data_IF_268205083253
#
_entry.id   IF_268205083253
#
_cell.length_a   1.000
_cell.length_b   1.000
_cell.length_c   1.000
_cell.angle_alpha   90.00
_cell.angle_beta   90.00
_cell.angle_gamma   90.00
#
_symmetry.space_group_name_H-M   'P 1'
#
loop_
_entity.id
_entity.type
_entity.pdbx_description
1 polymer ?
#
# COMPACT_ATOMS: atom_id res chain seq x y z
N UNK A 1 1.11 -52.91 32.48
CA UNK A 1 1.26 -51.96 31.83
C UNK A 1 -0.44 -50.97 31.99
N UNK A 2 -0.20 -50.45 32.73
CA UNK A 2 -1.58 -49.98 33.07
C UNK A 2 -1.74 -48.19 32.54
N UNK A 3 -2.83 -48.59 31.55
CA UNK A 3 -3.30 -47.51 30.80
C UNK A 3 -3.19 -46.36 31.46
N UNK A 4 -2.56 -44.76 31.93
CA UNK A 4 -3.28 -43.66 32.45
C UNK A 4 -4.34 -42.99 32.02
N UNK A 5 -5.63 -43.41 32.38
CA UNK A 5 -6.34 -42.57 31.32
C UNK A 5 -6.33 -40.93 31.62
N UNK A 6 -5.90 -40.18 31.51
CA UNK A 6 -6.12 -39.23 31.73
C UNK A 6 -7.40 -38.37 31.75
N UNK A 7 -8.45 -38.51 32.72
CA UNK A 7 -10.06 -38.44 32.11
C UNK A 7 -9.62 -36.88 32.47
N UNK A 8 -10.74 -36.35 31.43
CA UNK A 8 -10.19 -34.89 31.79
C UNK A 8 -11.81 -34.48 32.94
N UNK A 9 -11.59 -34.09 33.69
CA UNK A 9 -12.34 -33.82 35.28
C UNK A 9 -13.18 -33.08 35.02
N UNK A 10 -14.74 -33.34 34.86
CA UNK A 10 -15.65 -32.79 34.41
C UNK A 10 -16.23 -32.11 35.73
N UNK A 11 -16.40 -30.67 35.73
CA UNK A 11 -16.76 -30.05 36.80
C UNK A 11 -18.34 -30.04 37.25
N UNK A 12 -17.97 -30.58 38.91
CA UNK A 12 -19.95 -30.72 39.42
C UNK A 12 -20.77 -29.37 38.81
N UNK A 13 -21.60 -29.78 38.37
CA UNK A 13 -22.89 -28.85 37.51
C UNK A 13 -23.28 -27.48 39.15
N UNK A 14 -23.24 -27.85 40.37
CA UNK A 14 -22.96 -27.05 41.65
C UNK A 14 -22.22 -25.83 41.16
N UNK A 15 -20.85 -26.24 40.12
CA UNK A 15 -19.52 -25.34 40.44
C UNK A 15 -19.82 -24.33 38.79
N UNK A 16 -20.60 -24.46 38.40
CA UNK A 16 -21.87 -23.72 36.78
C UNK A 16 -21.39 -22.23 36.81
N UNK A 17 -20.39 -21.38 36.90
CA UNK A 17 -19.92 -20.20 36.72
C UNK A 17 -21.26 -20.10 35.89
N UNK A 18 -22.29 -18.90 36.17
CA UNK A 18 -22.64 -18.80 35.23
C UNK A 18 -22.41 -17.06 35.28
N UNK A 19 -22.56 -16.16 33.81
CA UNK A 19 -21.61 -15.28 33.63
C UNK A 19 -22.27 -14.27 33.90
N UNK A 20 -21.87 -13.28 34.66
CA UNK A 20 -22.55 -12.57 35.83
C UNK A 20 -22.56 -11.09 34.58
N UNK A 21 -23.55 -10.24 34.23
CA UNK A 21 -23.86 -9.35 33.47
C UNK A 21 -22.73 -7.84 34.14
N UNK A 22 -21.60 -8.39 33.97
CA UNK A 22 -20.89 -6.74 34.90
C UNK A 22 -20.53 -5.94 33.75
N UNK A 23 -20.74 -4.65 33.88
CA UNK A 23 -20.11 -3.22 32.58
C UNK A 23 -18.65 -4.24 32.53
N UNK A 24 -18.21 -3.75 31.21
CA UNK A 24 -17.16 -3.77 30.54
C UNK A 24 -16.27 -2.79 30.97
N UNK A 25 -15.64 -3.24 32.31
CA UNK A 25 -14.04 -2.17 32.25
C UNK A 25 -14.04 -1.52 31.41
N UNK A 26 -13.91 0.02 31.97
CA UNK A 26 -13.41 1.31 30.79
C UNK A 26 -12.16 1.20 29.96
N UNK A 27 -10.97 0.94 31.38
CA UNK A 27 -9.74 0.58 31.56
C UNK A 27 -9.18 -0.85 30.09
N UNK A 28 -10.12 -1.89 29.95
CA UNK A 28 -10.12 -2.69 29.15
C UNK A 28 -9.69 -2.38 27.90
N UNK A 29 -9.94 -1.45 26.89
CA UNK A 29 -9.20 -1.00 26.12
C UNK A 29 -9.58 0.82 26.09
N UNK A 30 -8.09 1.30 26.68
CA UNK A 30 -7.83 2.38 26.69
C UNK A 30 -7.55 2.89 25.07
N UNK A 31 -7.82 4.18 24.85
CA UNK A 31 -8.16 4.65 23.64
C UNK A 31 -7.04 4.91 22.85
N UNK A 32 -6.58 4.51 21.95
CA UNK A 32 -5.14 4.39 20.83
C UNK A 32 -4.62 5.55 21.34
N UNK A 33 -3.43 5.29 21.38
CA UNK A 33 -2.28 6.46 21.95
C UNK A 33 -1.51 6.72 20.60
N UNK A 34 -1.81 8.32 19.91
CA UNK A 34 -1.29 8.66 18.87
C UNK A 34 0.58 8.23 18.83
N UNK A 35 0.90 8.06 17.71
CA UNK A 35 2.09 7.84 17.75
C UNK A 35 3.15 9.00 17.70
N UNK A 36 4.33 9.70 18.27
CA UNK A 36 4.95 10.54 18.40
C UNK A 36 5.26 11.43 16.99
N UNK A 37 4.47 12.39 16.65
CA UNK A 37 4.64 12.69 14.50
C UNK A 37 6.34 13.68 15.14
N UNK A 38 7.03 12.87 14.39
CA UNK A 38 8.10 13.42 13.70
C UNK A 38 8.25 15.38 13.39
N UNK A 39 7.21 15.13 12.69
CA UNK A 39 6.81 16.64 12.59
C UNK A 39 5.54 17.26 13.25
N UNK A 40 6.00 19.02 13.38
CA UNK A 40 4.87 19.42 13.82
C UNK A 40 3.58 19.33 12.34
N UNK A 41 2.11 19.14 13.07
CA UNK A 41 1.12 19.22 12.36
C UNK A 41 0.46 20.75 11.64
N UNK A 42 1.04 21.10 12.71
CA UNK A 42 0.51 22.99 12.51
C UNK A 42 1.11 23.80 11.45
N UNK A 43 2.92 23.20 12.23
CA UNK A 43 3.65 24.22 11.29
C UNK A 43 3.63 23.75 9.69
N UNK A 44 3.32 24.88 9.01
CA UNK A 44 2.66 24.63 7.41
C UNK A 44 4.40 25.11 6.90
N UNK A 45 5.33 23.70 6.43
CA UNK A 45 6.13 23.97 5.36
C UNK A 45 5.72 24.12 3.72
N UNK A 46 4.85 24.38 3.45
CA UNK A 46 4.26 23.45 2.17
C UNK A 46 5.14 25.38 1.67
N UNK A 47 6.01 25.46 0.93
CA UNK A 47 6.30 26.63 0.47
C UNK A 47 4.98 27.10 -1.04
N UNK A 48 4.00 27.91 -1.43
CA UNK A 48 3.25 28.33 -2.23
C UNK A 48 3.64 27.12 -3.56
N UNK A 49 5.19 27.63 -3.86
CA UNK A 49 5.64 27.47 -4.89
C UNK A 49 6.36 26.20 -4.68
N UNK A 50 5.59 25.05 -5.68
CA UNK A 50 6.50 23.78 -5.39
C UNK A 50 8.15 24.03 -6.30
N UNK A 51 9.02 23.43 -6.08
CA UNK A 51 10.13 23.46 -6.87
C UNK A 51 10.17 22.60 -8.44
N UNK A 52 11.09 23.51 -9.44
CA UNK A 52 11.42 23.32 -10.23
C UNK A 52 11.45 21.52 -10.77
N UNK A 53 10.38 20.74 -11.21
CA UNK A 53 11.44 19.73 -11.22
C UNK A 53 12.57 18.96 -12.23
N UNK A 54 13.20 18.01 -11.62
CA UNK A 54 14.14 17.73 -12.14
C UNK A 54 14.69 16.34 -12.48
N UNK A 55 15.04 15.80 -13.62
CA UNK A 55 15.09 14.37 -14.24
C UNK A 55 15.98 13.63 -12.91
N UNK A 56 15.32 12.56 -12.63
CA UNK A 56 16.11 11.48 -12.23
C UNK A 56 16.41 10.08 -12.99
N UNK A 57 17.29 9.09 -12.72
CA UNK A 57 18.12 7.88 -13.36
C UNK A 57 16.46 7.45 -13.73
N UNK A 58 15.36 7.33 -13.10
CA UNK A 58 14.24 6.68 -13.47
C UNK A 58 12.91 7.21 -13.84
N UNK A 59 13.08 8.29 -13.24
CA UNK A 59 11.95 9.48 -14.08
C UNK A 59 12.24 10.48 -14.89
N UNK A 60 12.62 10.05 -16.42
CA UNK A 60 13.00 11.12 -17.24
C UNK A 60 11.77 11.72 -17.84
N UNK A 61 12.05 12.85 -18.85
CA UNK A 61 10.88 13.40 -19.26
C UNK A 61 10.07 12.56 -20.56
N UNK A 62 10.50 12.06 -20.91
CA UNK A 62 10.32 11.04 -22.49
C UNK A 62 8.93 10.04 -21.18
N UNK A 63 9.53 9.52 -20.00
CA UNK A 63 8.51 8.05 -19.31
C UNK A 63 7.35 9.28 -18.49
N UNK A 64 7.75 10.41 -18.49
CA UNK A 64 6.38 11.16 -17.79
C UNK A 64 5.43 11.76 -18.63
N UNK A 65 5.62 11.61 -20.01
CA UNK A 65 4.83 11.91 -21.01
C UNK A 65 3.90 10.70 -21.64
N UNK A 66 4.05 9.11 -21.19
CA UNK A 66 3.59 8.74 -21.08
C UNK A 66 2.18 8.40 -20.09
N UNK A 67 2.51 9.12 -18.92
CA UNK A 67 1.40 9.87 -17.92
C UNK A 67 0.31 10.46 -18.23
N UNK A 68 -0.71 10.17 -18.53
CA UNK A 68 -1.43 11.00 -18.07
C UNK A 68 -1.87 11.98 -16.70
N UNK A 69 -2.10 12.90 -17.05
CA UNK A 69 -2.15 14.08 -16.10
C UNK A 69 -3.66 14.60 -16.27
N UNK A 70 -4.75 14.59 -17.13
CA UNK A 70 -5.84 15.18 -17.08
C UNK A 70 -6.03 15.81 -18.35
N UNK A 71 -6.68 16.16 -18.47
CA UNK A 71 -7.45 17.08 -20.16
C UNK A 71 -6.37 18.52 -19.50
N UNK A 72 -6.22 19.37 -20.68
CA UNK A 72 -5.80 20.29 -20.94
C UNK A 72 -6.31 21.53 -19.89
N UNK A 73 -6.08 22.49 -18.92
CA UNK A 73 -6.17 22.96 -18.04
C UNK A 73 -7.26 22.16 -16.17
N UNK A 74 -6.83 21.03 -16.23
CA UNK A 74 -7.34 20.44 -15.09
C UNK A 74 -6.70 20.53 -13.93
N UNK A 75 -4.66 20.51 -14.47
CA UNK A 75 -3.85 21.05 -13.33
C UNK A 75 -2.94 22.56 -13.72
N UNK A 76 -2.90 23.21 -12.77
CA UNK A 76 -1.68 24.31 -12.82
C UNK A 76 -0.40 23.71 -13.42
N UNK A 77 0.46 24.98 -13.75
CA UNK A 77 1.65 24.06 -13.97
C UNK A 77 2.61 23.99 -12.16
N UNK A 78 2.17 24.69 -11.35
CA UNK A 78 2.33 24.04 -10.33
C UNK A 78 1.60 23.16 -9.33
N UNK A 79 0.72 22.79 -9.43
CA UNK A 79 0.61 21.15 -9.73
C UNK A 79 1.17 20.07 -10.43
N UNK A 80 1.27 20.13 -11.42
CA UNK A 80 1.98 19.68 -12.33
C UNK A 80 3.32 19.49 -11.99
N UNK A 81 4.20 20.24 -11.31
CA UNK A 81 5.59 20.19 -10.77
C UNK A 81 5.45 19.44 -9.67
N UNK A 82 4.38 19.79 -8.50
CA UNK A 82 4.36 19.00 -7.13
C UNK A 82 3.84 17.46 -7.66
N UNK A 83 2.95 17.40 -8.64
CA UNK A 83 3.14 16.01 -8.92
C UNK A 83 4.36 14.82 -9.04
N UNK A 84 4.50 15.05 -10.34
CA UNK A 84 6.00 15.30 -10.42
C UNK A 84 7.11 14.81 -9.74
N UNK A 85 7.39 16.01 -8.55
CA UNK A 85 8.12 15.82 -7.49
C UNK A 85 7.79 14.44 -6.53
N UNK A 86 6.48 14.70 -6.23
CA UNK A 86 6.10 13.52 -5.84
C UNK A 86 6.19 11.65 -6.63
N UNK A 87 6.13 11.91 -7.85
CA UNK A 87 6.32 10.81 -8.45
C UNK A 87 8.15 10.47 -8.01
N UNK A 88 8.92 11.65 -8.40
CA UNK A 88 10.24 11.10 -8.03
C UNK A 88 10.39 11.29 -6.51
N UNK A 89 9.88 11.38 -5.45
CA UNK A 89 10.44 10.97 -4.36
C UNK A 89 9.76 9.82 -4.01
N UNK A 90 9.11 9.01 -4.82
CA UNK A 90 8.35 7.63 -4.66
C UNK A 90 9.17 6.74 -5.64
N UNK A 91 10.45 7.23 -6.59
CA UNK A 91 10.83 6.56 -7.25
C UNK A 91 11.25 4.74 -6.60
N UNK A 92 12.05 5.00 -5.46
CA UNK A 92 11.80 3.74 -4.79
C UNK A 92 10.94 3.25 -4.36
N UNK A 93 10.17 3.51 -4.16
CA UNK A 93 8.30 3.20 -4.03
C UNK A 93 8.19 2.01 -5.20
N UNK A 94 7.80 0.69 -4.52
CA UNK A 94 7.81 -0.41 -5.98
C UNK A 94 6.09 0.15 -6.39
N UNK A 95 5.11 1.00 -6.69
CA UNK A 95 4.36 1.60 -7.37
C UNK A 95 4.72 1.72 -9.27
N UNK A 96 6.33 1.80 -9.25
CA UNK A 96 6.78 2.07 -10.47
C UNK A 96 6.83 0.68 -11.02
N UNK A 97 6.84 -0.72 -10.46
CA UNK A 97 7.06 -1.89 -10.95
C UNK A 97 6.09 -1.58 -12.38
N UNK A 98 7.09 -1.95 -13.37
CA UNK A 98 6.34 -1.89 -15.08
C UNK A 98 6.21 -3.30 -14.99
N UNK A 99 4.32 -3.43 -14.97
CA UNK A 99 4.15 -5.15 -15.52
C UNK A 99 4.74 -5.69 -16.70
N UNK A 100 6.01 -5.88 -16.84
CA UNK A 100 6.40 -6.53 -18.00
C UNK A 100 5.51 -7.86 -18.63
N UNK A 101 4.02 -7.00 -19.20
CA UNK A 101 3.12 -7.97 -20.32
C UNK A 101 2.93 -7.00 -21.43
N UNK A 102 3.67 -7.48 -22.10
CA UNK A 102 3.07 -8.09 -23.86
C UNK A 102 4.07 -8.30 -24.54
N UNK A 103 5.59 -7.81 -24.60
CA UNK A 103 6.51 -8.52 -25.16
C UNK A 103 6.43 -10.24 -25.44
N UNK A 104 6.46 -10.72 -24.89
CA UNK A 104 7.01 -12.20 -24.95
C UNK A 104 5.16 -13.24 -25.57
N UNK A 105 3.93 -12.23 -25.70
CA UNK A 105 2.67 -12.87 -26.46
C UNK A 105 3.59 -12.81 -27.57
N UNK A 106 3.34 -11.47 -28.37
CA UNK A 106 3.61 -10.90 -29.76
C UNK A 106 4.69 -12.19 -30.79
N UNK A 107 5.93 -11.94 -29.64
CA UNK A 107 7.03 -12.91 -30.34
C UNK A 107 6.55 -14.53 -30.53
N UNK A 108 5.90 -15.13 -29.50
CA UNK A 108 5.28 -16.56 -29.29
C UNK A 108 4.54 -16.73 -30.37
N UNK A 109 3.78 -15.87 -30.84
CA UNK A 109 2.59 -15.47 -31.70
C UNK A 109 3.13 -16.12 -33.27
N UNK A 110 4.04 -15.07 -33.35
CA UNK A 110 5.12 -14.92 -34.64
C UNK A 110 5.50 -16.14 -34.97
N UNK A 111 6.14 -16.90 -33.91
CA UNK A 111 7.25 -18.09 -34.58
C UNK A 111 5.83 -19.42 -34.67
N UNK A 112 4.68 -19.58 -33.44
CA UNK A 112 4.20 -20.43 -34.11
C UNK A 112 3.34 -20.50 -35.34
N UNK A 113 2.41 -19.05 -36.15
CA UNK A 113 2.51 -19.19 -37.22
C UNK A 113 3.60 -19.66 -38.44
N UNK A 114 4.75 -19.30 -37.85
CA UNK A 114 5.98 -19.52 -38.98
C UNK A 114 6.21 -21.16 -38.52
N UNK A 115 5.49 -21.89 -37.98
CA UNK A 115 6.21 -23.44 -37.96
C UNK A 115 4.67 -24.43 -38.51
N UNK A 116 3.33 -23.81 -38.76
CA UNK A 116 2.24 -24.28 -39.15
C UNK A 116 2.08 -24.39 -40.47
N UNK A 117 3.11 -23.47 -41.51
CA UNK A 117 3.12 -23.67 -42.89
C UNK A 117 4.14 -24.15 -43.70
N UNK A 118 4.53 -24.94 -42.75
CA UNK A 118 6.13 -26.01 -43.94
C UNK A 118 5.39 -27.83 -43.88
#
# INVERSE_FOLDING_TARGET
MDHQILAAKYKSVLKKVRPVNDPVPQDLNPPLERPPLSRDPYGTPLSPNSPIFQETFKVTHERLQEVNFGPPGWLSNEEINLLKNVITLRENNSFLKRRKRITQTLIWKTLKDTSDTS
#
